data_IF_037574301853
#
_entry.id   IF_037574301853
#
_cell.length_a   1.000
_cell.length_b   1.000
_cell.length_c   1.000
_cell.angle_alpha   90.00
_cell.angle_beta   90.00
_cell.angle_gamma   90.00
#
_symmetry.space_group_name_H-M   'P 1'
#
loop_
_entity.id
_entity.type
_entity.pdbx_description
1 polymer ?
#
# COMPACT_ATOMS: atom_id res chain seq x y z
N UNK A 1 -31.36 -37.44 -8.74
CA UNK A 1 -31.11 -35.73 -8.79
C UNK A 1 -30.17 -35.11 -8.30
N UNK A 2 -29.50 -35.09 -8.16
CA UNK A 2 -29.08 -33.33 -8.65
C UNK A 2 -28.90 -32.67 -7.33
N UNK A 3 -28.22 -32.09 -6.67
CA UNK A 3 -27.45 -30.81 -7.39
C UNK A 3 -26.03 -30.66 -6.55
N UNK A 4 -24.85 -29.89 -7.60
CA UNK A 4 -23.66 -29.91 -7.39
C UNK A 4 -23.60 -28.75 -6.80
N UNK A 5 -23.16 -28.18 -5.36
CA UNK A 5 -22.76 -26.77 -4.84
C UNK A 5 -21.18 -26.58 -5.20
N UNK A 6 -20.58 -26.68 -6.26
CA UNK A 6 -19.78 -25.92 -6.20
C UNK A 6 -19.43 -24.30 -5.89
N UNK A 7 -19.23 -24.21 -4.39
CA UNK A 7 -18.95 -22.87 -3.59
C UNK A 7 -17.90 -22.46 -4.43
N UNK A 8 -18.12 -21.78 -5.42
CA UNK A 8 -16.90 -20.64 -6.43
C UNK A 8 -16.76 -19.83 -5.23
N UNK A 9 -15.67 -19.55 -4.36
CA UNK A 9 -16.02 -18.64 -3.00
C UNK A 9 -15.67 -17.88 -3.39
N UNK A 10 -15.81 -16.62 -4.41
CA UNK A 10 -15.72 -15.42 -4.92
C UNK A 10 -15.28 -14.76 -3.06
N UNK A 11 -14.08 -14.78 -3.14
CA UNK A 11 -13.59 -14.07 -2.04
C UNK A 11 -13.57 -12.92 -2.41
N UNK A 12 -14.26 -11.87 -1.19
CA UNK A 12 -15.02 -10.54 -1.43
C UNK A 12 -13.57 -10.07 -0.79
N UNK A 13 -13.15 -9.06 -2.00
CA UNK A 13 -12.15 -8.27 -1.58
C UNK A 13 -12.47 -7.05 -0.59
N UNK A 14 -12.37 -6.31 0.36
CA UNK A 14 -13.15 -5.11 0.90
C UNK A 14 -12.39 -3.93 -0.32
N UNK A 15 -13.43 -2.91 -0.59
CA UNK A 15 -13.70 -2.24 -1.93
C UNK A 15 -13.11 -0.84 -0.43
N UNK A 16 -12.44 -0.25 -0.76
CA UNK A 16 -11.64 0.92 -0.10
C UNK A 16 -11.42 2.11 -1.24
N UNK A 17 -12.21 3.19 -0.69
CA UNK A 17 -12.12 4.45 -1.56
C UNK A 17 -11.51 5.23 -0.78
N UNK A 18 -10.28 6.17 -1.26
CA UNK A 18 -10.12 7.14 -0.79
C UNK A 18 -9.09 8.34 -1.53
N UNK A 19 -9.21 9.42 -1.09
CA UNK A 19 -8.59 10.37 -1.83
C UNK A 19 -7.40 10.65 -1.30
N UNK A 20 -6.58 10.98 -2.41
CA UNK A 20 -5.14 10.70 -2.14
C UNK A 20 -4.32 12.19 -3.18
N UNK A 21 -3.34 12.68 -2.73
CA UNK A 21 -2.39 13.62 -3.53
C UNK A 21 -2.11 13.20 -5.17
N UNK A 22 -2.13 13.86 -5.92
CA UNK A 22 -2.40 13.33 -7.73
C UNK A 22 -0.46 12.98 -7.62
N UNK A 23 0.50 13.49 -6.62
CA UNK A 23 2.05 13.00 -6.99
C UNK A 23 2.02 11.29 -6.08
N UNK A 24 0.86 10.99 -5.16
CA UNK A 24 1.32 9.79 -4.88
C UNK A 24 0.37 8.97 -5.58
N UNK A 25 -0.39 9.27 -7.10
CA UNK A 25 -0.60 8.52 -7.46
C UNK A 25 0.01 7.82 -8.69
N UNK A 26 1.30 9.14 -8.84
CA UNK A 26 1.76 9.28 -9.85
C UNK A 26 3.33 8.56 -9.77
N UNK A 27 3.89 8.39 -8.09
CA UNK A 27 4.17 7.89 -7.72
C UNK A 27 4.03 6.06 -7.57
N UNK A 28 3.02 5.96 -7.26
CA UNK A 28 2.24 4.73 -7.51
C UNK A 28 2.21 4.03 -8.57
N UNK A 29 1.71 4.87 -9.80
CA UNK A 29 2.22 4.28 -11.16
C UNK A 29 3.49 3.34 -11.37
N UNK A 30 4.68 4.87 -11.31
CA UNK A 30 5.63 4.74 -11.60
C UNK A 30 6.22 2.98 -10.46
N UNK A 31 5.87 2.91 -9.53
CA UNK A 31 6.16 1.49 -8.91
C UNK A 31 5.62 0.26 -9.67
N UNK A 32 4.23 0.45 -10.23
CA UNK A 32 3.61 -0.75 -10.36
C UNK A 32 4.31 -0.52 -12.22
N UNK A 33 5.02 0.02 -12.91
CA UNK A 33 5.60 0.01 -13.77
C UNK A 33 7.15 -0.81 -13.95
N UNK A 34 7.38 -0.59 -12.36
CA UNK A 34 8.86 -0.69 -12.12
C UNK A 34 8.77 -2.29 -11.77
N UNK A 35 8.20 -2.53 -10.97
CA UNK A 35 7.64 -3.85 -10.75
C UNK A 35 6.57 -4.75 -11.41
N UNK A 36 6.35 -4.19 -12.16
CA UNK A 36 5.22 -5.16 -13.65
C UNK A 36 3.92 -5.51 -12.10
N UNK A 37 3.67 -4.90 -11.62
CA UNK A 37 2.62 -5.11 -10.51
C UNK A 37 1.75 -4.45 -10.62
N UNK A 38 0.60 -5.51 -10.24
CA UNK A 38 -0.74 -4.67 -10.46
C UNK A 38 -1.10 -3.55 -8.90
N UNK A 39 -1.82 -1.96 -8.97
CA UNK A 39 -1.36 -1.36 -8.14
C UNK A 39 -1.77 -2.00 -6.51
N UNK A 40 -2.82 -2.62 -6.67
CA UNK A 40 -2.91 -3.44 -5.71
C UNK A 40 -2.40 -4.39 -4.61
N UNK A 41 -1.38 -4.73 -5.38
CA UNK A 41 -0.63 -5.67 -5.12
C UNK A 41 0.65 -4.99 -4.28
N UNK A 42 1.06 -3.49 -5.34
CA UNK A 42 2.08 -2.47 -4.71
C UNK A 42 1.62 -1.92 -3.20
N UNK A 43 0.53 -1.40 -3.59
CA UNK A 43 -0.17 -0.97 -2.43
C UNK A 43 -0.57 -2.11 -0.93
N UNK A 44 -0.72 -3.12 -1.33
CA UNK A 44 -0.57 -4.27 -0.02
C UNK A 44 0.55 -4.42 0.24
N UNK A 45 1.52 -4.47 -0.54
CA UNK A 45 2.86 -4.41 -0.49
C UNK A 45 3.43 -3.01 0.58
N UNK A 46 2.84 -1.48 0.12
CA UNK A 46 3.47 -0.91 1.01
C UNK A 46 2.89 -0.88 2.50
N UNK A 47 1.55 -0.95 2.32
CA UNK A 47 1.12 -1.48 3.51
C UNK A 47 1.47 -2.15 4.86
N UNK A 48 1.86 -3.76 4.24
CA UNK A 48 2.91 -4.57 4.97
C UNK A 48 4.34 -4.14 5.28
N UNK A 49 4.75 -3.04 4.87
CA UNK A 49 6.24 -2.54 4.66
C UNK A 49 6.11 -1.56 6.30
N UNK A 50 4.67 -0.60 5.78
CA UNK A 50 4.59 0.34 6.44
C UNK A 50 3.97 -0.76 8.63
N UNK A 51 3.12 -1.32 8.17
CA UNK A 51 2.74 -2.01 9.64
C UNK A 51 4.00 -2.80 10.28
N UNK A 52 4.76 -3.22 9.50
CA UNK A 52 5.80 -4.09 9.69
C UNK A 52 6.71 -2.81 10.75
N UNK A 53 6.84 -1.44 10.42
CA UNK A 53 7.65 -1.02 10.57
C UNK A 53 7.08 0.24 11.64
N UNK A 54 5.86 0.07 12.08
CA UNK A 54 4.98 1.18 12.49
C UNK A 54 4.75 0.29 13.85
N UNK A 55 5.36 1.01 14.72
CA UNK A 55 5.13 0.28 16.29
C UNK A 55 5.33 1.42 17.03
N UNK A 56 4.99 1.51 18.46
CA UNK A 56 4.72 2.39 19.66
C UNK A 56 4.55 3.91 18.66
N UNK A 57 3.70 3.85 17.61
CA UNK A 57 2.74 5.24 16.76
C UNK A 57 4.35 5.53 16.26
N UNK A 58 5.07 5.33 15.94
CA UNK A 58 6.50 5.71 15.02
C UNK A 58 6.47 4.52 14.07
N UNK A 59 7.01 5.14 12.75
CA UNK A 59 7.43 4.33 11.71
C UNK A 59 9.02 4.01 11.70
N UNK A 60 9.59 3.10 11.82
CA UNK A 60 11.07 2.80 11.76
C UNK A 60 11.77 2.34 10.47
N UNK A 61 12.72 2.89 10.55
CA UNK A 61 13.44 2.80 9.11
C UNK A 61 14.38 1.75 9.08
N UNK A 62 14.60 1.01 8.30
CA UNK A 62 15.73 -0.41 7.63
C UNK A 62 17.00 -0.65 8.53
N UNK A 63 17.18 0.92 9.35
CA UNK A 63 18.45 1.13 10.24
C UNK A 63 18.12 0.39 11.44
N UNK A 64 16.58 0.49 11.93
CA UNK A 64 15.98 -0.18 13.27
C UNK A 64 16.04 1.13 14.22
N UNK A 65 16.31 2.55 13.74
CA UNK A 65 15.57 3.71 14.44
C UNK A 65 14.49 4.23 13.76
N UNK A 66 13.63 5.15 14.39
CA UNK A 66 12.66 5.96 14.35
C UNK A 66 12.97 6.64 12.97
N UNK A 67 12.20 6.28 11.77
CA UNK A 67 12.36 7.38 10.48
C UNK A 67 11.94 9.13 11.28
N UNK A 68 12.70 10.14 11.31
CA UNK A 68 12.20 11.02 11.56
C UNK A 68 11.82 11.35 9.87
N UNK A 69 10.65 11.77 9.62
CA UNK A 69 10.09 12.50 8.52
C UNK A 69 10.53 14.11 8.13
N UNK A 70 11.68 14.87 8.25
CA UNK A 70 11.76 15.95 8.26
C UNK A 70 10.64 16.62 7.46
N UNK A 71 9.79 17.65 7.34
CA UNK A 71 8.83 18.26 6.38
C UNK A 71 9.76 18.90 5.36
N UNK A 72 10.84 18.82 5.40
CA UNK A 72 11.84 19.41 4.55
C UNK A 72 11.91 18.51 3.56
N UNK A 73 11.92 17.20 4.19
CA UNK A 73 12.21 16.14 3.28
C UNK A 73 11.21 15.75 2.02
N UNK A 74 10.19 16.37 2.02
CA UNK A 74 9.04 15.74 1.26
C UNK A 74 9.09 17.47 0.45
N UNK A 75 9.91 17.40 -0.72
CA UNK A 75 9.92 18.46 -1.82
C UNK A 75 8.65 19.16 -1.60
N UNK A 76 8.39 20.05 -1.95
CA UNK A 76 7.28 21.43 -1.56
C UNK A 76 6.41 21.16 -2.79
N UNK A 77 5.56 20.17 -3.31
CA UNK A 77 4.98 20.21 -4.62
C UNK A 77 4.03 21.38 -4.93
N UNK A 78 4.37 22.44 -4.76
CA UNK A 78 3.41 23.39 -5.80
C UNK A 78 3.05 23.14 -7.11
#
# INVERSE_FOLDING_TARGET
MKDSATTDGKRKRPQLTMTVHPDTINRLNLLCDRFRQSRGQVVDRLVLLLDKQYSDNKVYCMTGEPCRWNRVDVPDIF
#
